data_IF_353021972938
#
_entry.id   IF_353021972938
#
_cell.length_a   1.000
_cell.length_b   1.000
_cell.length_c   1.000
_cell.angle_alpha   90.00
_cell.angle_beta   90.00
_cell.angle_gamma   90.00
#
_symmetry.space_group_name_H-M   'P 1'
#
loop_
_entity.id
_entity.type
_entity.pdbx_description
1 polymer ?
#
# COMPACT_ATOMS: atom_id res chain seq x y z
N UNK A 1 -49.78 27.65 13.46
CA UNK A 1 -49.60 26.52 12.94
C UNK A 1 -48.59 25.97 12.07
N UNK A 2 -48.02 24.71 12.62
CA UNK A 2 -47.13 23.80 12.20
C UNK A 2 -47.44 22.93 11.13
N UNK A 3 -46.44 23.41 9.88
CA UNK A 3 -46.59 22.29 8.71
C UNK A 3 -45.25 22.84 7.84
N UNK A 4 -44.49 22.36 7.07
CA UNK A 4 -43.93 20.76 7.27
C UNK A 4 -42.77 20.33 6.52
N UNK A 5 -41.35 20.72 7.17
CA UNK A 5 -40.30 20.35 6.52
C UNK A 5 -39.92 18.95 5.67
N UNK A 6 -40.36 18.34 4.56
CA UNK A 6 -40.31 17.43 3.98
C UNK A 6 -38.73 17.41 3.62
N UNK A 7 -38.48 16.53 4.56
CA UNK A 7 -37.24 16.02 3.83
C UNK A 7 -37.12 14.75 2.57
N UNK A 8 -37.71 15.16 1.03
CA UNK A 8 -37.42 14.63 0.12
C UNK A 8 -36.50 13.03 0.24
N UNK A 9 -36.99 11.82 -0.47
CA UNK A 9 -36.23 10.29 0.06
C UNK A 9 -34.60 10.61 -0.34
N UNK A 10 -33.55 10.97 0.66
CA UNK A 10 -32.20 10.60 0.21
C UNK A 10 -32.14 9.18 -0.68
N UNK A 11 -31.90 9.36 -1.73
CA UNK A 11 -31.81 8.60 -2.78
C UNK A 11 -31.02 7.51 -1.98
N UNK A 12 -31.20 6.42 -2.32
CA UNK A 12 -29.85 5.24 -2.09
C UNK A 12 -28.61 5.65 -2.53
N UNK A 13 -28.41 6.17 -3.90
CA UNK A 13 -27.48 6.86 -4.89
C UNK A 13 -26.54 7.61 -4.00
N UNK A 14 -27.75 8.84 -3.52
CA UNK A 14 -26.93 9.05 -2.95
C UNK A 14 -26.13 8.91 -1.42
N UNK A 15 -26.84 8.56 -0.77
CA UNK A 15 -26.10 8.00 0.70
C UNK A 15 -24.85 6.81 0.12
N UNK A 16 -24.92 5.95 -0.68
CA UNK A 16 -24.08 5.62 -1.50
C UNK A 16 -22.72 6.24 -1.92
N UNK A 17 -23.11 7.33 -2.44
CA UNK A 17 -22.23 8.42 -2.57
C UNK A 17 -21.22 8.87 -1.39
N UNK A 18 -21.92 8.98 -0.69
CA UNK A 18 -21.34 9.74 0.83
C UNK A 18 -20.28 8.55 1.69
N UNK A 19 -20.20 7.19 0.74
CA UNK A 19 -19.40 5.98 1.80
C UNK A 19 -18.13 6.85 1.06
N UNK A 20 -17.66 7.08 -0.68
CA UNK A 20 -16.70 6.45 -1.17
C UNK A 20 -16.15 7.80 -0.63
N UNK A 21 -14.54 7.48 0.12
CA UNK A 21 -13.48 8.20 0.00
C UNK A 21 -12.59 8.37 -0.84
N UNK A 22 -12.43 9.18 -1.02
CA UNK A 22 -11.52 9.41 -2.44
C UNK A 22 -9.90 9.75 -1.97
N UNK A 23 -8.69 8.78 -2.51
CA UNK A 23 -7.48 9.04 -1.87
C UNK A 23 -7.00 10.39 -1.18
N UNK A 24 -6.94 10.93 -0.33
CA UNK A 24 -6.26 12.05 -0.02
C UNK A 24 -4.39 12.00 -0.73
N UNK A 25 -4.39 12.60 -1.51
CA UNK A 25 -3.36 13.18 -1.81
C UNK A 25 -2.86 14.10 -0.79
N UNK A 26 -0.82 13.59 -0.46
CA UNK A 26 -0.29 14.84 0.53
C UNK A 26 0.61 15.59 -0.62
N UNK A 27 0.89 15.34 -1.62
CA UNK A 27 1.88 16.06 -2.15
C UNK A 27 2.19 15.62 -3.61
N UNK A 28 1.91 16.18 -4.53
CA UNK A 28 2.09 15.98 -5.85
C UNK A 28 3.35 16.21 -6.29
N UNK A 29 4.35 15.93 -6.73
CA UNK A 29 5.37 15.99 -7.74
C UNK A 29 5.74 15.56 -8.96
N UNK A 30 4.91 16.17 -9.92
CA UNK A 30 4.70 15.44 -11.37
C UNK A 30 3.92 14.51 -11.22
N UNK A 31 4.66 13.25 -11.83
CA UNK A 31 3.74 12.14 -12.15
C UNK A 31 3.87 11.21 -10.88
N UNK A 32 4.75 11.79 -9.53
CA UNK A 32 4.41 10.85 -8.30
C UNK A 32 3.65 11.74 -7.46
N UNK A 33 2.46 10.93 -6.92
CA UNK A 33 1.85 11.10 -5.41
C UNK A 33 2.14 10.31 -4.38
N UNK A 34 2.64 11.28 -3.45
CA UNK A 34 3.00 11.01 -1.88
C UNK A 34 1.57 10.52 -1.35
N UNK A 35 0.96 9.50 -0.72
CA UNK A 35 -0.71 9.29 -0.39
C UNK A 35 0.00 9.43 1.12
N UNK A 36 -1.20 9.73 1.98
CA UNK A 36 -0.94 9.80 3.73
C UNK A 36 -0.92 8.62 3.83
N UNK A 37 -1.46 7.61 2.81
CA UNK A 37 -1.18 6.02 3.11
C UNK A 37 -0.10 5.27 3.70
N UNK A 38 1.01 6.15 2.29
CA UNK A 38 2.66 5.46 2.15
C UNK A 38 3.02 5.75 2.65
N UNK A 39 2.85 7.43 3.77
CA UNK A 39 3.69 8.32 4.35
C UNK A 39 3.62 7.16 5.98
N UNK A 40 2.47 7.29 6.49
CA UNK A 40 2.04 6.33 7.43
C UNK A 40 2.48 4.76 7.51
N UNK A 41 2.03 4.17 6.16
CA UNK A 41 3.06 3.18 6.28
C UNK A 41 4.49 3.26 6.04
N UNK A 42 4.95 3.81 5.39
CA UNK A 42 6.80 4.34 5.65
C UNK A 42 7.10 4.15 7.13
N UNK A 43 6.25 5.34 8.09
CA UNK A 43 6.84 5.78 9.58
C UNK A 43 6.43 4.57 10.54
N UNK A 44 5.35 3.39 10.23
CA UNK A 44 5.61 1.90 10.41
C UNK A 44 6.34 1.04 10.47
N UNK A 45 6.78 1.38 8.70
CA UNK A 45 8.19 0.02 9.04
C UNK A 45 9.27 0.69 9.61
N UNK A 46 9.71 2.47 9.42
CA UNK A 46 10.54 2.88 9.60
C UNK A 46 10.73 2.73 11.55
N UNK A 47 9.53 2.79 12.47
CA UNK A 47 9.55 2.81 13.86
C UNK A 47 9.27 1.01 14.47
N UNK A 48 8.71 0.31 13.33
CA UNK A 48 8.68 -1.14 13.49
C UNK A 48 10.41 -1.81 13.75
N UNK A 49 11.15 -1.50 12.31
CA UNK A 49 12.65 -1.31 12.33
C UNK A 49 13.50 -0.67 13.52
N UNK A 50 13.08 0.66 13.92
CA UNK A 50 14.24 1.51 14.44
C UNK A 50 13.87 0.01 16.35
N UNK A 51 12.71 -0.39 16.68
CA UNK A 51 12.42 -0.93 17.80
C UNK A 51 12.77 -2.44 17.58
N UNK A 52 12.69 -3.04 16.86
CA UNK A 52 13.26 -4.20 16.70
C UNK A 52 14.72 -4.48 16.13
N UNK A 53 15.26 -3.28 15.95
CA UNK A 53 17.28 -3.01 16.23
C UNK A 53 17.96 -2.68 17.23
N UNK A 54 16.85 -2.07 18.23
CA UNK A 54 16.82 -1.26 19.28
C UNK A 54 16.97 -3.20 20.37
N UNK A 55 16.08 -4.18 20.20
CA UNK A 55 15.79 -5.54 20.63
C UNK A 55 17.11 -6.32 20.54
N UNK A 56 16.99 -6.47 18.99
CA UNK A 56 17.61 -7.65 18.72
C UNK A 56 19.82 -6.81 19.34
N UNK A 57 19.91 -5.65 18.89
CA UNK A 57 21.22 -5.26 19.67
C UNK A 57 21.05 -5.84 21.52
N UNK A 58 20.40 -5.27 22.14
CA UNK A 58 20.44 -5.86 23.25
C UNK A 58 20.34 -7.13 23.97
N UNK A 59 19.89 -7.72 22.85
CA UNK A 59 20.42 -9.40 22.88
C UNK A 59 21.51 -10.00 22.64
N UNK A 60 22.48 -9.35 21.82
CA UNK A 60 23.60 -9.41 21.08
C UNK A 60 23.68 -10.24 19.64
N UNK A 61 22.49 -9.66 19.09
CA UNK A 61 22.43 -10.28 17.74
C UNK A 61 23.42 -9.31 17.23
N UNK A 62 23.68 -9.74 15.53
CA UNK A 62 24.08 -9.08 14.54
C UNK A 62 23.20 -8.47 13.74
N UNK A 63 22.95 -6.83 13.90
CA UNK A 63 22.00 -5.59 13.87
C UNK A 63 22.34 -5.45 11.99
N UNK A 64 24.08 -5.63 11.99
CA UNK A 64 23.95 -5.27 10.45
C UNK A 64 23.12 -6.45 9.22
N UNK A 65 23.70 -7.79 9.85
CA UNK A 65 22.49 -8.82 9.31
C UNK A 65 21.09 -8.35 9.03
N UNK A 66 20.68 -7.95 10.60
CA UNK A 66 19.48 -8.24 10.16
C UNK A 66 18.50 -6.83 9.52
N UNK A 67 19.72 -5.89 9.60
CA UNK A 67 19.11 -4.66 8.44
C UNK A 67 19.54 -4.91 6.99
N UNK A 68 20.15 -6.11 6.53
CA UNK A 68 20.79 -6.54 5.19
C UNK A 68 19.14 -7.15 4.99
N UNK A 69 18.53 -8.20 5.81
CA UNK A 69 17.88 -9.28 5.73
C UNK A 69 16.97 -8.02 5.67
N UNK A 70 16.37 -7.12 6.57
CA UNK A 70 15.14 -6.25 6.28
C UNK A 70 15.03 -5.29 5.19
N UNK A 71 16.15 -4.89 4.69
CA UNK A 71 16.35 -4.44 3.41
C UNK A 71 15.58 -5.35 2.23
N UNK A 72 16.35 -6.03 1.82
CA UNK A 72 16.02 -6.35 0.64
C UNK A 72 14.96 -7.88 0.90
N UNK A 73 13.96 -8.05 2.21
CA UNK A 73 12.74 -8.46 2.45
C UNK A 73 11.89 -6.78 1.87
N UNK A 74 12.16 -5.79 2.18
CA UNK A 74 11.67 -4.81 1.62
C UNK A 74 11.38 -4.34 0.19
N UNK A 75 12.63 -5.11 -0.54
CA UNK A 75 12.76 -4.66 -1.63
C UNK A 75 12.00 -5.63 -3.05
N UNK A 76 12.06 -6.86 -2.14
CA UNK A 76 11.78 -8.16 -2.29
C UNK A 76 10.08 -7.81 -1.84
N UNK A 77 9.32 -7.16 -1.01
CA UNK A 77 8.09 -6.93 -0.82
C UNK A 77 7.53 -5.96 -2.23
N UNK A 78 8.50 -5.25 -2.25
CA UNK A 78 7.80 -4.40 -3.35
C UNK A 78 7.55 -4.83 -4.72
N UNK A 79 8.70 -5.43 -5.27
CA UNK A 79 8.53 -6.45 -6.40
C UNK A 79 7.42 -7.04 -6.50
N UNK A 80 7.33 -7.80 -5.11
CA UNK A 80 6.38 -9.15 -5.49
C UNK A 80 5.12 -8.17 -5.09
N UNK A 81 4.76 -7.39 -4.46
CA UNK A 81 3.51 -6.97 -4.48
C UNK A 81 2.96 -6.24 -5.83
N UNK A 82 4.02 -5.56 -6.56
CA UNK A 82 3.52 -5.05 -8.45
C UNK A 82 3.76 -6.13 -9.01
N UNK A 83 4.32 -7.34 -9.14
CA UNK A 83 4.08 -8.27 -10.54
C UNK A 83 3.69 -9.37 -10.15
N UNK A 84 2.92 -9.77 -8.63
CA UNK A 84 2.42 -10.79 -8.64
C UNK A 84 0.93 -10.73 -9.00
N UNK A 85 0.89 -9.57 -9.19
CA UNK A 85 -0.45 -8.96 -9.63
C UNK A 85 -0.85 -9.55 -11.53
N UNK A 86 0.58 -9.51 -12.18
CA UNK A 86 0.64 -9.19 -13.34
C UNK A 86 0.04 -10.72 -14.52
N UNK A 87 0.02 -12.39 -13.74
CA UNK A 87 -0.74 -12.89 -14.26
C UNK A 87 -2.37 -12.85 -14.14
N UNK A 88 -2.76 -12.24 -13.56
CA UNK A 88 -4.54 -11.92 -13.30
C UNK A 88 -4.77 -10.50 -14.25
N UNK A 89 -3.44 -9.85 -14.20
CA UNK A 89 -4.30 -8.88 -15.28
C UNK A 89 -4.04 -9.17 -16.86
N UNK A 90 -3.05 -10.02 -17.14
CA UNK A 90 -2.63 -10.48 -18.33
C UNK A 90 -4.11 -11.28 -19.22
N UNK A 91 -4.25 -12.60 -18.03
CA UNK A 91 -5.50 -12.91 -17.87
C UNK A 91 -7.05 -12.11 -18.67
N UNK A 92 -7.11 -11.21 -17.70
CA UNK A 92 -7.70 -10.46 -18.08
C UNK A 92 -8.26 -9.25 -19.32
N UNK A 93 -6.91 -9.80 -20.05
CA UNK A 93 -6.73 -9.24 -21.76
C UNK A 93 -6.04 -7.58 -21.78
N UNK A 94 -5.24 -7.35 -20.29
CA UNK A 94 -4.18 -6.35 -20.39
C UNK A 94 -3.40 -6.49 -20.69
N UNK A 95 -2.56 -5.83 -21.88
CA UNK A 95 -1.68 -5.81 -22.41
C UNK A 95 -0.02 -6.07 -21.53
N UNK A 96 0.58 -6.85 -21.76
CA UNK A 96 1.74 -7.45 -21.48
C UNK A 96 2.63 -5.60 -20.68
N UNK A 97 2.90 -5.12 -21.44
CA UNK A 97 3.38 -3.80 -21.55
C UNK A 97 3.18 -3.10 -20.19
N UNK A 98 1.46 -3.27 -20.27
CA UNK A 98 0.93 -2.32 -19.12
C UNK A 98 0.77 -2.55 -17.84
N UNK A 99 0.77 -4.21 -18.33
CA UNK A 99 0.84 -5.44 -16.69
C UNK A 99 1.88 -5.45 -16.35
N UNK A 100 3.19 -5.56 -16.64
CA UNK A 100 4.40 -5.12 -16.15
C UNK A 100 5.20 -3.60 -16.07
N UNK A 101 3.97 -2.55 -16.11
CA UNK A 101 4.45 -1.21 -15.61
C UNK A 101 5.33 -1.38 -14.65
N UNK A 102 6.17 -0.60 -13.86
CA UNK A 102 6.81 -0.93 -12.66
C UNK A 102 6.02 0.30 -11.48
N UNK A 103 5.44 1.44 -12.20
CA UNK A 103 5.21 2.29 -10.99
C UNK A 103 3.86 2.62 -11.72
N UNK A 104 2.77 1.73 -12.34
CA UNK A 104 1.46 2.01 -12.30
C UNK A 104 0.92 0.65 -12.24
N UNK A 105 -0.62 0.75 -12.15
CA UNK A 105 -1.47 -0.06 -11.75
C UNK A 105 -1.77 -0.55 -10.50
N UNK A 106 -2.36 -2.12 -10.09
CA UNK A 106 -2.31 -3.16 -8.65
C UNK A 106 -1.35 -3.28 -7.82
N UNK A 107 -1.39 -2.66 -6.88
CA UNK A 107 -0.13 -3.69 -6.39
C UNK A 107 -1.22 -4.84 -4.97
N UNK A 108 -0.48 -5.88 -5.09
CA UNK A 108 -0.57 -6.79 -4.30
C UNK A 108 -0.08 -7.10 -3.12
N UNK A 109 -1.17 -7.19 -2.37
CA UNK A 109 -0.27 -6.96 -0.86
C UNK A 109 0.08 -8.98 -0.25
N UNK A 110 -0.73 -9.71 -0.54
CA UNK A 110 0.13 -10.98 -1.10
C UNK A 110 1.03 -11.42 -1.40
N UNK A 111 1.30 -10.82 -2.59
CA UNK A 111 2.72 -10.59 -3.54
C UNK A 111 3.37 -9.69 -2.59
N UNK A 112 3.39 -8.74 -2.00
CA UNK A 112 4.04 -7.89 -1.16
C UNK A 112 4.72 -8.98 0.19
N UNK A 113 3.91 -10.00 0.69
CA UNK A 113 4.09 -10.55 2.37
C UNK A 113 4.82 -11.66 1.51
N UNK A 114 4.88 -12.33 0.44
CA UNK A 114 5.95 -13.70 -0.53
C UNK A 114 6.73 -13.23 -0.94
N UNK A 115 6.86 -11.58 -1.61
CA UNK A 115 8.08 -10.87 -1.93
C UNK A 115 8.78 -10.98 -1.03
N UNK A 116 8.73 -10.45 0.06
CA UNK A 116 9.47 -9.99 1.65
C UNK A 116 10.31 -10.76 2.12
N UNK A 117 9.17 -12.04 2.20
CA UNK A 117 9.75 -13.72 2.69
C UNK A 117 10.96 -14.19 1.46
N UNK A 118 10.56 -13.88 0.39
CA UNK A 118 11.36 -14.74 -0.49
C UNK A 118 12.81 -13.30 -0.78
N UNK A 119 12.80 -12.49 -0.42
CA UNK A 119 13.53 -11.42 -0.59
C UNK A 119 14.73 -11.37 0.82
N UNK A 120 14.57 -11.57 2.01
CA UNK A 120 14.85 -11.81 3.19
C UNK A 120 14.49 -12.30 4.45
#
# INVERSE_FOLDING_TARGET
MRSAHIKGPVTLAFMLAEISYPPIPLFDVGPLTLSLHGLFAALGFAAGAWIANRELAKRGFDTLKYQSVLTWALVGALVGARYLTAPAAILDGVPLATALRPLGGNFSILGGFAGGIVGG
#
